data_IF_358946335568
#
_entry.id   IF_358946335568
#
_cell.length_a   1.000
_cell.length_b   1.000
_cell.length_c   1.000
_cell.angle_alpha   90.00
_cell.angle_beta   90.00
_cell.angle_gamma   90.00
#
_symmetry.space_group_name_H-M   'P 1'
#
loop_
_entity.id
_entity.type
_entity.pdbx_description
1 polymer ?
#
# COMPACT_ATOMS: atom_id res chain seq x y z
N UNK A 1 17.39 -33.26 23.71
CA UNK A 1 16.83 -32.90 22.05
C UNK A 1 16.06 -32.99 21.22
N UNK A 2 15.32 -33.50 20.90
CA UNK A 2 14.87 -33.78 19.56
C UNK A 2 14.62 -32.34 18.82
N UNK A 3 14.86 -31.73 18.01
CA UNK A 3 14.46 -30.43 17.78
C UNK A 3 13.60 -30.62 16.49
N UNK A 4 12.05 -30.70 16.99
CA UNK A 4 10.95 -31.10 16.02
C UNK A 4 11.22 -29.94 14.51
N UNK A 5 11.08 -29.92 13.44
CA UNK A 5 11.14 -29.46 12.57
C UNK A 5 9.80 -28.36 12.72
N UNK A 6 9.79 -26.92 13.20
CA UNK A 6 9.04 -25.96 12.97
C UNK A 6 8.40 -25.88 11.30
N UNK A 7 7.05 -25.79 11.16
CA UNK A 7 6.80 -25.29 9.93
C UNK A 7 6.50 -23.96 9.62
N UNK A 8 7.57 -23.55 8.68
CA UNK A 8 7.28 -21.74 8.78
C UNK A 8 6.35 -21.76 7.22
N UNK A 9 5.93 -20.51 7.22
CA UNK A 9 4.85 -20.36 6.00
C UNK A 9 6.15 -20.06 4.53
N UNK A 10 6.06 -20.20 3.17
CA UNK A 10 6.18 -20.42 2.25
C UNK A 10 7.26 -19.10 2.31
N UNK A 11 6.62 -18.49 2.47
CA UNK A 11 7.43 -16.51 2.30
C UNK A 11 8.64 -16.72 3.16
N UNK A 12 8.52 -17.15 4.62
CA UNK A 12 9.50 -16.88 5.56
C UNK A 12 10.81 -18.43 4.98
N UNK A 13 10.10 -19.03 4.29
CA UNK A 13 10.80 -20.59 3.61
C UNK A 13 12.14 -20.08 2.47
N UNK A 14 11.48 -19.20 1.40
CA UNK A 14 12.20 -18.44 0.44
C UNK A 14 13.33 -17.23 1.12
N UNK A 15 13.03 -16.94 2.18
CA UNK A 15 13.84 -15.39 2.51
C UNK A 15 15.17 -16.38 3.02
N UNK A 16 14.77 -17.33 4.01
CA UNK A 16 15.77 -18.35 4.52
C UNK A 16 17.04 -18.94 3.57
N UNK A 17 16.14 -19.37 1.97
CA UNK A 17 17.08 -19.87 1.15
C UNK A 17 17.75 -18.25 0.50
N UNK A 18 17.25 -16.98 0.60
CA UNK A 18 17.69 -15.98 -0.47
C UNK A 18 19.07 -15.51 0.77
N UNK A 19 19.03 -15.53 1.58
CA UNK A 19 20.04 -15.12 2.32
C UNK A 19 21.61 -16.04 2.51
N UNK A 20 21.45 -16.94 2.02
CA UNK A 20 22.57 -17.76 1.98
C UNK A 20 23.62 -17.76 0.54
N UNK A 21 23.00 -16.63 -0.49
CA UNK A 21 23.17 -16.56 -2.02
C UNK A 21 23.71 -15.01 -2.44
N UNK A 22 23.37 -14.11 -1.42
CA UNK A 22 23.40 -12.56 -2.14
C UNK A 22 24.23 -11.50 -1.39
N UNK A 23 25.46 -11.99 -1.25
CA UNK A 23 26.61 -10.73 -1.11
C UNK A 23 26.10 -10.32 -2.82
N UNK A 24 25.08 -9.28 -2.98
CA UNK A 24 25.58 -8.61 -4.34
C UNK A 24 25.39 -6.94 -4.14
N UNK A 25 25.65 -6.38 -4.76
CA UNK A 25 25.61 -4.88 -4.80
C UNK A 25 24.30 -4.78 -5.31
N UNK A 26 23.44 -4.13 -5.12
CA UNK A 26 21.88 -3.32 -5.66
C UNK A 26 22.24 -2.32 -6.49
N UNK A 27 21.97 -2.87 -8.12
CA UNK A 27 22.04 -1.18 -8.83
C UNK A 27 21.38 -0.69 -8.34
N UNK A 28 21.18 1.01 -8.44
CA UNK A 28 20.49 1.42 -7.83
C UNK A 28 19.70 2.63 -8.33
N UNK A 29 19.06 2.59 -9.33
CA UNK A 29 18.19 3.62 -9.61
C UNK A 29 17.60 4.45 -9.17
N UNK A 30 17.96 5.69 -9.24
CA UNK A 30 17.97 7.27 -8.38
C UNK A 30 16.52 7.72 -9.01
N UNK A 31 15.57 8.06 -8.25
CA UNK A 31 14.35 8.82 -8.44
C UNK A 31 15.16 10.26 -9.00
N UNK A 32 14.22 10.07 -10.61
CA UNK A 32 14.84 11.82 -11.61
C UNK A 32 13.20 12.48 -11.15
N UNK A 33 12.88 13.76 -10.85
CA UNK A 33 11.64 13.98 -10.73
C UNK A 33 11.10 14.79 -12.23
N UNK A 34 10.71 14.32 -13.07
CA UNK A 34 9.73 14.51 -14.02
C UNK A 34 8.48 14.31 -13.80
N UNK A 35 7.61 15.70 -13.62
CA UNK A 35 6.02 15.74 -13.71
C UNK A 35 5.44 15.77 -15.02
N UNK A 36 4.45 14.94 -15.40
CA UNK A 36 3.57 15.02 -16.47
C UNK A 36 2.57 14.25 -15.72
N UNK A 37 1.20 15.64 -15.94
CA UNK A 37 -0.42 15.01 -15.62
C UNK A 37 -0.75 14.70 -17.35
N UNK A 38 -1.72 13.90 -17.35
CA UNK A 38 -2.25 13.79 -18.54
C UNK A 38 -3.93 13.54 -17.93
N UNK A 39 -4.58 14.66 -18.29
CA UNK A 39 -6.49 13.73 -17.86
C UNK A 39 -6.73 12.39 -18.99
N UNK A 40 -7.60 12.19 -18.59
CA UNK A 40 -8.45 11.48 -20.26
C UNK A 40 -10.08 11.35 -19.26
N UNK A 41 -11.29 12.11 -20.37
CA UNK A 41 -12.69 12.10 -20.76
C UNK A 41 -13.32 11.32 -21.17
N UNK A 42 -14.28 11.43 -21.56
CA UNK A 42 -15.37 11.00 -22.68
C UNK A 42 -16.04 9.07 -22.31
N UNK A 43 -16.94 8.65 -23.07
CA UNK A 43 -18.37 9.83 -23.42
C UNK A 43 -19.50 8.89 -23.15
N UNK A 44 -20.50 9.30 -23.36
CA UNK A 44 -22.07 8.77 -23.44
C UNK A 44 -22.66 8.49 -25.11
N UNK A 45 -23.31 7.43 -25.26
CA UNK A 45 -24.48 7.28 -26.56
C UNK A 45 -25.69 6.58 -26.25
N UNK A 46 -26.62 6.85 -26.50
CA UNK A 46 -27.81 6.13 -26.20
C UNK A 46 -28.81 5.46 -27.50
N UNK A 47 -29.15 4.55 -27.10
CA UNK A 47 -30.49 3.80 -28.64
C UNK A 47 -31.64 2.99 -27.30
N UNK A 48 -32.67 3.38 -28.24
CA UNK A 48 -34.45 2.95 -26.95
C UNK A 48 -35.27 1.71 -27.63
N UNK A 49 -35.64 1.24 -27.08
CA UNK A 49 -37.08 0.67 -26.97
C UNK A 49 -37.53 -0.59 -27.92
N UNK A 50 -38.29 -1.55 -28.02
CA UNK A 50 -39.01 -1.27 -27.47
C UNK A 50 -39.81 -3.22 -26.92
N UNK A 51 -41.28 -2.34 -26.60
CA UNK A 51 -41.88 -3.66 -24.88
C UNK A 51 -42.25 -5.30 -25.82
N UNK A 52 -42.27 -6.15 -24.47
CA UNK A 52 -43.05 -6.14 -23.71
C UNK A 52 -42.92 -7.41 -22.93
N UNK A 53 -43.47 -7.97 -21.67
CA UNK A 53 -44.28 -7.42 -20.47
C UNK A 53 -44.00 -7.28 -19.35
N UNK A 54 -45.16 -7.67 -18.75
CA UNK A 54 -45.53 -8.29 -16.97
C UNK A 54 -44.63 -7.14 -15.86
N UNK A 55 -45.71 -6.66 -15.27
CA UNK A 55 -45.34 -5.97 -14.61
C UNK A 55 -44.87 -6.24 -12.65
N UNK A 56 -43.42 -5.89 -12.23
CA UNK A 56 -42.39 -5.93 -11.90
C UNK A 56 -42.27 -4.58 -11.33
N UNK A 57 -42.35 -4.28 -9.66
CA UNK A 57 -42.22 -3.62 -8.59
C UNK A 57 -40.72 -3.08 -8.84
N UNK A 58 -40.63 -1.65 -8.88
CA UNK A 58 -39.12 -1.00 -9.53
C UNK A 58 -38.08 -1.18 -8.64
N UNK A 59 -38.43 -1.85 -7.11
CA UNK A 59 -37.18 -2.07 -5.91
C UNK A 59 -36.12 -3.85 -6.70
N UNK A 60 -36.72 -4.07 -7.68
CA UNK A 60 -36.25 -5.59 -8.30
C UNK A 60 -35.70 -5.71 -9.23
N UNK A 61 -36.11 -5.14 -10.41
CA UNK A 61 -35.46 -5.13 -11.71
C UNK A 61 -34.52 -4.34 -12.18
N UNK A 62 -33.42 -3.98 -10.93
CA UNK A 62 -32.25 -3.13 -11.15
C UNK A 62 -31.20 -4.47 -11.29
N UNK A 63 -31.60 -5.30 -10.35
CA UNK A 63 -30.51 -6.72 -9.80
C UNK A 63 -29.62 -6.81 -10.78
N UNK A 64 -30.88 -7.45 -11.75
CA UNK A 64 -30.76 -8.55 -12.73
C UNK A 64 -30.01 -8.32 -14.31
N UNK A 65 -30.10 -6.91 -14.42
CA UNK A 65 -29.23 -6.70 -16.26
C UNK A 65 -27.90 -6.41 -16.42
N UNK A 66 -27.63 -6.72 -15.31
CA UNK A 66 -25.42 -6.07 -15.77
C UNK A 66 -24.90 -7.59 -14.79
N UNK A 67 -25.45 -8.39 -15.98
CA UNK A 67 -24.02 -9.40 -15.41
C UNK A 67 -22.43 -9.20 -16.23
N UNK A 68 -21.92 -8.83 -15.85
CA UNK A 68 -20.32 -8.92 -16.41
C UNK A 68 -19.31 -7.62 -16.04
N UNK A 69 -18.27 -7.90 -15.13
CA UNK A 69 -17.48 -7.07 -14.82
C UNK A 69 -17.60 -5.42 -14.03
N UNK A 70 -18.45 -5.23 -14.02
CA UNK A 70 -18.96 -3.67 -13.51
C UNK A 70 -18.70 -3.72 -11.79
N UNK A 71 -19.94 -4.62 -11.53
CA UNK A 71 -19.63 -5.28 -9.97
C UNK A 71 -18.57 -4.91 -9.15
N UNK A 72 -17.39 -6.12 -10.26
CA UNK A 72 -16.02 -5.83 -9.35
C UNK A 72 -15.09 -4.49 -9.57
N UNK A 73 -15.52 -3.62 -10.81
CA UNK A 73 -14.93 -2.29 -10.76
C UNK A 73 -15.33 -1.02 -9.44
N UNK A 74 -16.87 -1.44 -9.69
CA UNK A 74 -17.74 -0.35 -8.14
C UNK A 74 -16.77 -1.04 -6.76
N UNK A 75 -16.93 -2.34 -6.78
CA UNK A 75 -16.08 -3.30 -4.90
C UNK A 75 -14.96 -2.27 -5.33
N UNK A 76 -13.65 -2.92 -6.71
CA UNK A 76 -12.36 -2.28 -6.35
C UNK A 76 -12.32 -0.74 -5.82
N UNK A 77 -12.99 -0.01 -6.67
CA UNK A 77 -13.25 1.12 -6.48
C UNK A 77 -13.65 1.90 -5.11
N UNK A 78 -14.54 0.98 -4.05
CA UNK A 78 -15.52 1.34 -3.18
C UNK A 78 -14.33 1.12 -2.37
N UNK A 79 -13.38 -0.07 -2.47
CA UNK A 79 -12.32 -0.62 -1.70
C UNK A 79 -11.15 0.38 -1.53
N UNK A 80 -10.55 0.78 -2.18
CA UNK A 80 -9.50 2.08 -3.22
C UNK A 80 -10.31 3.23 -2.00
N UNK A 81 -11.22 3.52 -2.21
CA UNK A 81 -11.87 4.97 -1.72
C UNK A 81 -11.81 4.86 -0.15
N UNK A 82 -12.01 3.66 0.52
CA UNK A 82 -12.44 3.42 1.73
C UNK A 82 -11.06 3.27 2.64
N UNK A 83 -9.94 2.87 1.62
CA UNK A 83 -8.39 2.61 2.45
C UNK A 83 -7.93 3.99 2.22
N UNK A 84 -8.36 5.32 1.34
CA UNK A 84 -7.43 6.22 1.22
C UNK A 84 -8.11 6.96 2.46
N UNK A 85 -9.81 6.92 2.63
CA UNK A 85 -9.98 7.80 3.76
C UNK A 85 -9.85 7.00 5.39
N UNK A 86 -9.26 5.85 5.52
CA UNK A 86 -9.12 5.37 6.88
C UNK A 86 -7.33 5.35 6.87
N UNK A 87 -6.77 6.09 5.74
CA UNK A 87 -5.37 6.36 6.40
C UNK A 87 -5.23 7.57 7.46
N UNK A 88 -4.52 7.49 8.37
CA UNK A 88 -4.11 8.39 8.96
C UNK A 88 -3.71 9.38 8.15
N UNK A 89 -4.52 10.69 8.65
CA UNK A 89 -4.36 12.38 7.99
C UNK A 89 -3.06 12.72 7.64
N UNK A 90 -1.77 12.29 8.77
CA UNK A 90 -0.41 12.68 8.31
C UNK A 90 0.38 11.99 7.43
N UNK A 91 -0.29 10.56 7.06
CA UNK A 91 0.59 9.63 5.71
C UNK A 91 0.36 10.98 4.62
N UNK A 92 1.51 10.65 3.82
CA UNK A 92 1.54 10.87 2.77
C UNK A 92 1.14 9.99 1.51
N UNK A 93 0.20 10.53 0.42
CA UNK A 93 -0.79 9.66 0.45
C UNK A 93 0.04 9.01 -0.95
N UNK A 94 -0.43 7.65 -0.82
CA UNK A 94 0.41 6.73 -2.24
C UNK A 94 1.06 7.37 -3.51
N UNK A 95 -0.01 7.81 -3.73
CA UNK A 95 0.25 8.70 -4.99
C UNK A 95 1.33 9.58 -5.41
N UNK A 96 1.61 10.27 -4.24
CA UNK A 96 2.63 11.08 -4.01
C UNK A 96 4.15 10.58 -3.69
N UNK A 97 4.25 9.13 -3.12
CA UNK A 97 5.00 8.49 -2.57
C UNK A 97 5.69 7.98 -3.90
N UNK A 98 6.47 8.36 -4.66
CA UNK A 98 6.90 7.81 -6.13
C UNK A 98 8.12 7.55 -5.40
N UNK A 99 8.90 7.77 -4.50
CA UNK A 99 10.44 7.06 -3.89
C UNK A 99 10.70 7.47 -2.43
N UNK A 100 11.96 6.90 -2.29
CA UNK A 100 11.92 6.23 -0.36
C UNK A 100 12.27 7.56 0.14
N UNK A 101 11.56 7.86 1.35
CA UNK A 101 12.19 9.24 1.49
C UNK A 101 13.06 9.85 2.58
N UNK A 102 14.04 8.50 2.54
CA UNK A 102 15.33 8.05 2.66
C UNK A 102 16.11 7.82 1.73
N UNK A 103 16.23 7.37 1.03
CA UNK A 103 16.87 6.37 0.27
C UNK A 103 16.89 7.19 -1.62
N UNK A 104 15.80 7.89 -1.36
CA UNK A 104 15.51 8.23 -2.74
C UNK A 104 15.25 7.39 -3.98
N UNK A 105 14.84 6.05 -3.15
CA UNK A 105 14.96 5.21 -4.63
C UNK A 105 13.92 4.82 -5.06
N UNK A 106 13.31 4.71 -6.27
CA UNK A 106 11.84 4.57 -6.70
C UNK A 106 11.09 3.47 -6.31
N UNK A 107 9.86 3.78 -5.59
CA UNK A 107 8.85 2.42 -5.89
C UNK A 107 9.07 1.41 -6.84
N UNK A 108 8.11 0.36 -7.12
CA UNK A 108 7.89 -0.17 -8.17
C UNK A 108 6.69 -1.09 -7.50
N UNK A 109 6.23 -2.15 -8.10
CA UNK A 109 5.56 -3.41 -8.04
C UNK A 109 5.57 -4.52 -7.15
N UNK A 110 7.03 -4.30 -8.02
CA UNK A 110 7.58 -5.85 -7.49
C UNK A 110 8.52 -6.00 -6.09
N UNK A 111 9.95 -5.24 -6.37
CA UNK A 111 10.99 -5.61 -5.44
C UNK A 111 10.60 -4.30 -4.57
N UNK A 112 10.78 -3.07 -5.04
CA UNK A 112 10.70 -1.80 -3.82
C UNK A 112 9.34 -1.67 -3.91
N UNK A 113 8.48 -2.14 -2.90
CA UNK A 113 7.33 -2.21 -2.51
C UNK A 113 6.92 -0.86 -1.69
N UNK A 114 6.05 0.53 -1.18
CA UNK A 114 6.21 1.70 -0.50
C UNK A 114 5.68 0.51 0.49
N UNK A 115 5.99 1.27 2.37
CA UNK A 115 5.66 1.49 3.54
C UNK A 115 5.71 2.73 4.26
N UNK A 116 4.36 2.72 4.99
CA UNK A 116 4.83 4.70 5.66
C UNK A 116 5.35 3.91 7.12
N UNK A 117 5.87 4.93 7.66
CA UNK A 117 6.48 5.24 8.71
C UNK A 117 5.48 5.51 9.63
N UNK A 118 5.33 5.03 10.84
CA UNK A 118 3.84 5.51 11.31
C UNK A 118 4.41 7.16 12.19
N UNK A 119 5.45 7.29 12.87
CA UNK A 119 5.99 8.50 12.77
C UNK A 119 5.67 9.63 12.56
N UNK A 120 6.20 9.87 11.48
CA UNK A 120 6.14 10.86 10.06
C UNK A 120 5.13 11.04 9.11
N UNK A 121 4.58 9.58 8.85
CA UNK A 121 4.11 9.64 7.55
C UNK A 121 4.48 9.35 6.65
N UNK A 122 5.78 9.66 6.20
CA UNK A 122 6.43 9.53 4.99
C UNK A 122 6.47 7.83 4.61
N UNK A 123 7.02 7.93 2.76
CA UNK A 123 6.77 6.48 2.14
C UNK A 123 8.70 6.13 2.49
N UNK A 124 8.58 5.21 2.34
CA UNK A 124 10.01 4.34 2.75
C UNK A 124 10.00 2.71 2.45
N UNK A 125 11.07 2.61 1.88
CA UNK A 125 11.01 1.18 1.37
C UNK A 125 11.47 -0.06 2.66
N UNK A 126 11.66 -0.90 2.54
CA UNK A 126 11.70 -1.73 3.49
C UNK A 126 13.13 -1.65 4.34
N UNK A 127 14.22 -1.92 3.33
CA UNK A 127 15.62 -1.29 4.01
C UNK A 127 15.53 -0.35 4.70
N UNK A 128 15.21 0.64 4.81
CA UNK A 128 15.14 2.07 5.27
C UNK A 128 14.48 2.28 6.26
N UNK A 129 13.63 1.01 6.70
CA UNK A 129 12.53 1.03 7.50
C UNK A 129 12.17 0.01 8.89
N UNK A 130 13.73 -0.71 9.09
CA UNK A 130 13.61 -2.27 9.63
C UNK A 130 13.16 -2.59 10.63
N UNK A 131 13.30 -1.18 11.18
CA UNK A 131 12.84 -1.51 13.36
C UNK A 131 10.92 -1.06 13.66
N UNK A 132 10.80 -1.74 14.59
CA UNK A 132 9.49 -1.47 15.37
C UNK A 132 9.54 -0.55 16.56
N UNK A 133 9.07 0.32 16.59
CA UNK A 133 8.51 1.46 18.05
C UNK A 133 6.98 1.74 18.10
N UNK A 134 6.92 1.89 19.37
CA UNK A 134 5.35 2.28 19.89
C UNK A 134 6.01 4.17 19.04
N UNK A 135 4.43 4.75 19.04
CA UNK A 135 4.57 5.87 18.59
C UNK A 135 3.46 6.72 19.16
N UNK A 136 4.21 7.13 20.64
CA UNK A 136 2.31 7.45 21.37
C UNK A 136 2.26 8.45 20.96
N UNK A 137 2.51 9.77 20.91
CA UNK A 137 2.08 11.21 19.55
C UNK A 137 1.52 10.75 18.80
N UNK A 138 0.99 9.45 18.28
CA UNK A 138 0.23 9.22 16.71
C UNK A 138 -0.98 8.10 17.28
N UNK A 139 -0.90 7.59 18.75
CA UNK A 139 -1.47 6.76 19.31
C UNK A 139 -1.17 5.05 18.78
N UNK A 140 -0.43 5.06 18.21
CA UNK A 140 0.20 3.78 17.87
C UNK A 140 1.21 2.78 19.76
N UNK A 141 0.30 2.59 20.41
CA UNK A 141 1.00 1.74 21.65
C UNK A 141 1.78 0.34 21.30
N UNK A 142 1.37 -0.07 20.49
CA UNK A 142 2.16 -1.03 19.88
C UNK A 142 3.30 -1.00 19.24
N UNK A 143 4.35 -2.10 19.01
CA UNK A 143 5.34 -1.46 17.99
C UNK A 143 5.32 -1.32 16.68
N UNK A 144 5.48 -0.36 16.19
CA UNK A 144 4.65 -0.13 14.35
C UNK A 144 5.75 0.19 13.50
N UNK A 145 5.99 0.30 12.51
CA UNK A 145 7.04 -0.11 11.35
C UNK A 145 7.64 1.86 11.68
N UNK A 146 8.69 2.38 11.57
CA UNK A 146 9.17 3.33 11.56
C UNK A 146 10.23 3.34 10.89
N UNK A 147 10.46 4.47 10.32
CA UNK A 147 11.87 4.73 9.15
C UNK A 147 13.21 4.49 10.40
N UNK A 148 14.75 4.69 9.64
CA UNK A 148 15.65 4.67 10.23
C UNK A 148 15.75 6.23 11.04
N UNK A 149 15.38 7.61 9.80
CA UNK A 149 15.27 8.82 10.62
C UNK A 149 14.84 8.93 12.17
N UNK A 150 13.38 8.35 12.46
CA UNK A 150 12.18 8.42 13.04
C UNK A 150 13.16 7.40 14.37
N UNK A 151 13.63 6.41 13.67
CA UNK A 151 13.72 5.62 15.08
C UNK A 151 15.31 6.40 15.64
N UNK A 152 16.11 6.81 15.18
CA UNK A 152 17.18 7.63 15.72
C UNK A 152 17.06 8.49 16.57
N UNK A 153 15.92 9.55 16.22
CA UNK A 153 15.61 10.56 17.30
C UNK A 153 14.79 10.24 18.46
N UNK A 154 14.27 9.25 18.35
CA UNK A 154 13.81 8.39 19.82
C UNK A 154 14.84 7.76 20.44
N UNK A 155 16.07 7.29 20.47
CA UNK A 155 17.12 6.90 20.95
C UNK A 155 17.48 8.46 21.41
N UNK A 156 18.20 9.61 20.60
CA UNK A 156 18.34 10.56 21.20
C UNK A 156 17.28 11.45 22.52
N UNK A 157 16.28 11.12 22.62
CA UNK A 157 15.11 11.93 23.35
C UNK A 157 15.47 10.82 24.72
N UNK A 158 15.75 9.82 24.45
CA UNK A 158 16.25 8.90 25.89
C UNK A 158 17.50 9.11 26.24
N UNK A 159 18.57 9.45 26.13
CA UNK A 159 20.04 9.61 26.61
C UNK A 159 20.14 11.26 27.08
N UNK A 160 19.12 11.58 27.79
CA UNK A 160 19.38 13.08 28.07
C UNK A 160 18.85 13.24 29.59
N UNK A 161 19.01 12.15 30.71
CA UNK A 161 18.88 12.09 31.74
C UNK A 161 20.10 11.45 32.62
#
# INVERSE_FOLDING_TARGET
DIKTPKRVCNECFERIQSETLSSSSQNHSKCTQEKNASEDETMLTESEKNSNTYHIPMSRRFVEIIQNNIGNLVYDYSIKHIQERTRPSYWRPNIECHCCFICKYQFNSTTHRLHHCRRCGEGVCDTCSPNRRPVPEREWYTPERVCKSCDKAIDQSTTKF
#
